data_IF_600592658169
#
_entry.id   IF_600592658169
#
_cell.length_a   1.000
_cell.length_b   1.000
_cell.length_c   1.000
_cell.angle_alpha   90.00
_cell.angle_beta   90.00
_cell.angle_gamma   90.00
#
_symmetry.space_group_name_H-M   'P 1'
#
loop_
_entity.id
_entity.type
_entity.pdbx_description
1 polymer ?
#
# COMPACT_ATOMS: atom_id res chain seq x y z
N UNK A 1 41.74 -24.62 8.89
CA UNK A 1 40.57 -25.68 8.51
C UNK A 1 39.65 -25.18 9.54
N UNK A 2 39.09 -25.10 10.45
CA UNK A 2 38.16 -24.32 11.15
C UNK A 2 37.14 -22.88 10.26
N UNK A 3 38.22 -21.70 10.44
CA UNK A 3 37.73 -20.90 9.80
C UNK A 3 37.03 -20.64 8.44
N UNK A 4 37.07 -22.14 7.38
CA UNK A 4 37.02 -22.43 6.29
C UNK A 4 35.39 -22.66 6.06
N UNK A 5 35.40 -23.61 7.68
CA UNK A 5 34.16 -24.69 7.76
C UNK A 5 32.92 -23.59 7.99
N UNK A 6 33.93 -22.64 9.43
CA UNK A 6 33.15 -21.41 9.73
C UNK A 6 31.99 -20.33 8.48
N UNK A 7 33.19 -20.06 7.72
CA UNK A 7 32.49 -19.10 6.55
C UNK A 7 31.66 -20.27 5.46
N UNK A 8 31.63 -21.23 5.23
CA UNK A 8 30.67 -22.07 4.85
C UNK A 8 29.41 -22.07 5.16
N UNK A 9 29.79 -22.98 6.49
CA UNK A 9 28.37 -22.48 7.27
C UNK A 9 27.19 -21.07 7.07
N UNK A 10 28.43 -20.52 7.29
CA UNK A 10 27.79 -18.74 7.34
C UNK A 10 27.22 -18.32 6.08
N UNK A 11 27.86 -18.89 4.84
CA UNK A 11 27.10 -18.42 3.75
C UNK A 11 26.09 -19.38 3.20
N UNK A 12 26.04 -20.53 3.57
CA UNK A 12 24.78 -21.87 3.69
C UNK A 12 23.40 -21.11 4.33
N UNK A 13 23.55 -20.53 5.62
CA UNK A 13 22.63 -20.21 6.24
C UNK A 13 22.06 -18.11 5.90
N UNK A 14 23.20 -17.73 5.13
CA UNK A 14 22.76 -16.59 4.48
C UNK A 14 21.65 -16.66 3.03
N UNK A 15 22.09 -18.01 2.60
CA UNK A 15 21.49 -18.41 1.03
C UNK A 15 20.23 -18.95 1.71
N UNK A 16 19.92 -19.42 2.81
CA UNK A 16 18.46 -19.99 3.35
C UNK A 16 17.80 -18.79 3.99
N UNK A 17 18.13 -17.82 4.36
CA UNK A 17 18.23 -16.50 4.89
C UNK A 17 17.47 -15.80 3.67
N UNK A 18 18.08 -15.90 2.70
CA UNK A 18 17.49 -15.01 1.03
C UNK A 18 16.45 -15.82 0.52
N UNK A 19 16.51 -17.20 0.47
CA UNK A 19 15.51 -17.66 0.34
C UNK A 19 14.28 -17.97 0.86
N UNK A 20 13.99 -17.74 2.46
CA UNK A 20 12.86 -17.05 3.00
C UNK A 20 12.30 -16.16 2.92
N UNK A 21 13.58 -14.81 2.76
CA UNK A 21 12.64 -13.79 1.82
C UNK A 21 12.05 -13.84 0.59
N UNK A 22 12.94 -14.21 -0.01
CA UNK A 22 12.46 -14.02 -1.51
C UNK A 22 11.00 -14.87 -2.20
N UNK A 23 10.71 -16.56 -0.94
CA UNK A 23 9.74 -16.93 -1.00
C UNK A 23 8.79 -16.68 -0.28
N UNK A 24 8.76 -15.57 0.41
CA UNK A 24 7.48 -14.92 0.80
C UNK A 24 6.58 -16.11 1.68
N UNK A 25 6.02 -15.33 2.38
CA UNK A 25 5.02 -16.17 3.19
C UNK A 25 3.55 -16.92 2.64
N UNK A 26 3.79 -16.19 1.50
CA UNK A 26 2.77 -16.77 0.59
C UNK A 26 3.25 -16.15 -0.91
N UNK A 27 2.18 -16.62 -1.87
CA UNK A 27 2.19 -15.83 -3.48
C UNK A 27 1.84 -14.70 -3.67
N UNK A 28 1.11 -14.50 -3.01
CA UNK A 28 0.92 -12.51 -2.83
C UNK A 28 2.24 -11.87 -2.14
N UNK A 29 2.81 -12.76 -1.22
CA UNK A 29 3.74 -11.76 -0.22
C UNK A 29 4.97 -11.96 -0.66
N UNK A 30 5.33 -12.77 -2.29
CA UNK A 30 6.89 -12.35 -2.28
C UNK A 30 7.40 -11.17 -2.00
N UNK A 31 8.62 -11.03 -1.91
CA UNK A 31 9.38 -9.68 -1.96
C UNK A 31 9.84 -9.17 -3.35
N UNK A 32 9.85 -10.06 -4.45
CA UNK A 32 9.49 -9.60 -5.71
C UNK A 32 8.56 -8.85 -5.81
N UNK A 33 8.40 -7.82 -6.09
CA UNK A 33 7.46 -6.62 -6.56
C UNK A 33 6.66 -5.97 -5.00
N UNK A 34 7.40 -6.03 -4.22
CA UNK A 34 6.69 -5.59 -3.40
C UNK A 34 6.84 -4.05 -2.98
N UNK A 35 7.95 -3.63 -3.77
CA UNK A 35 8.37 -2.09 -4.31
C UNK A 35 7.00 -1.43 -4.76
N UNK A 36 6.60 -2.34 -6.19
CA UNK A 36 5.20 -1.89 -6.96
C UNK A 36 3.99 -2.06 -6.00
N UNK A 37 3.87 -2.93 -4.83
CA UNK A 37 2.53 -2.46 -4.36
C UNK A 37 2.84 -1.71 -3.30
N UNK A 38 3.88 -1.48 -2.50
CA UNK A 38 3.74 -0.39 -1.66
C UNK A 38 3.72 1.22 -2.66
N UNK A 39 4.25 0.87 -3.92
CA UNK A 39 3.81 2.30 -4.47
C UNK A 39 2.33 2.18 -5.12
N UNK A 40 1.64 1.60 -5.34
CA UNK A 40 -0.32 0.84 -5.92
C UNK A 40 -0.73 1.69 -4.52
N UNK A 41 -0.16 1.14 -3.56
CA UNK A 41 -1.28 1.89 -1.83
C UNK A 41 -1.08 3.39 -1.75
N UNK A 42 0.69 3.55 -2.14
CA UNK A 42 0.69 5.45 -2.15
C UNK A 42 -0.58 5.85 -3.58
N UNK A 43 -0.36 5.72 -4.33
CA UNK A 43 -1.31 6.15 -4.99
C UNK A 43 -2.91 5.92 -4.99
N UNK A 44 -3.34 4.57 -4.30
CA UNK A 44 -4.47 4.52 -3.93
C UNK A 44 -4.77 5.73 -2.83
N UNK A 45 -3.55 5.81 -2.09
CA UNK A 45 -4.28 6.94 -1.19
C UNK A 45 -4.46 7.72 -1.32
N UNK A 46 -3.49 8.34 -2.39
CA UNK A 46 -3.29 10.07 -3.00
C UNK A 46 -4.46 9.90 -4.17
N UNK A 47 -5.52 9.05 -4.59
CA UNK A 47 -6.65 9.14 -5.41
C UNK A 47 -7.56 9.01 -4.42
N UNK A 48 -7.72 8.60 -3.31
CA UNK A 48 -8.49 8.49 -2.42
C UNK A 48 -8.93 9.82 -1.55
N UNK A 49 -7.78 10.55 -1.25
CA UNK A 49 -7.45 12.06 -0.71
C UNK A 49 -8.48 13.06 -1.98
N UNK A 50 -7.61 13.10 -3.20
CA UNK A 50 -8.16 13.85 -3.93
C UNK A 50 -9.75 13.64 -4.12
N UNK A 51 -10.58 12.73 -4.21
CA UNK A 51 -11.62 12.20 -4.40
C UNK A 51 -12.66 12.75 -2.96
N UNK A 52 -11.77 13.17 -1.72
CA UNK A 52 -12.89 13.67 -0.38
C UNK A 52 -12.83 15.01 -0.74
N UNK A 53 -11.48 15.64 -0.95
CA UNK A 53 -11.18 17.06 -1.24
C UNK A 53 -11.91 17.44 -2.14
N UNK A 54 -12.33 16.90 -3.57
CA UNK A 54 -13.09 17.19 -4.61
C UNK A 54 -14.88 17.34 -3.99
N UNK A 55 -15.11 16.37 -2.75
CA UNK A 55 -16.03 16.32 -2.45
C UNK A 55 -16.94 17.17 -2.00
N UNK A 56 -15.40 17.58 -1.21
CA UNK A 56 -15.44 19.36 0.09
C UNK A 56 -15.93 20.05 -0.48
N UNK A 57 -15.21 20.57 -1.57
CA UNK A 57 -15.57 21.37 -2.51
C UNK A 57 -16.35 22.01 -3.37
N UNK A 58 -17.12 20.62 -3.31
CA UNK A 58 -18.83 20.74 -3.73
C UNK A 58 -19.82 20.74 -3.01
N UNK A 59 -19.38 20.67 -1.59
CA UNK A 59 -20.40 20.98 -0.20
C UNK A 59 -20.08 22.35 -0.22
N UNK A 60 -18.96 22.91 0.14
CA UNK A 60 -18.60 24.32 -0.07
C UNK A 60 -19.21 25.25 -1.35
N UNK A 61 -19.03 24.77 -2.21
CA UNK A 61 -20.27 25.33 -3.27
C UNK A 61 -21.89 25.37 -2.95
N UNK A 62 -22.16 24.32 -2.62
CA UNK A 62 -23.49 24.18 -2.10
C UNK A 62 -23.98 24.84 -0.91
N UNK A 63 -23.22 24.77 0.25
CA UNK A 63 -23.43 26.15 1.15
C UNK A 63 -23.31 27.35 0.38
N UNK A 64 -22.09 27.56 -0.23
CA UNK A 64 -22.23 29.22 -0.39
C UNK A 64 -23.83 29.57 -0.91
N UNK A 65 -23.74 28.76 -2.10
CA UNK A 65 -25.09 28.93 -2.53
C UNK A 65 -26.53 29.05 -1.81
N UNK A 66 -26.59 28.30 -0.76
CA UNK A 66 -27.81 27.83 0.55
C UNK A 66 -27.25 29.52 1.24
N UNK A 67 -26.10 29.73 1.65
CA UNK A 67 -26.40 30.78 2.03
C UNK A 67 -26.67 32.53 1.37
N UNK A 68 -26.73 32.61 0.22
CA UNK A 68 -27.15 33.35 -0.54
C UNK A 68 -28.62 33.54 -0.93
N UNK A 69 -28.99 32.42 -0.51
CA UNK A 69 -30.98 32.36 -0.26
C UNK A 69 -31.29 32.33 1.10
N UNK A 70 -30.95 32.88 2.55
CA UNK A 70 -31.19 32.22 3.49
C UNK A 70 -30.89 33.72 4.22
N UNK A 71 -31.93 34.11 5.04
CA UNK A 71 -31.34 35.41 5.76
C UNK A 71 -31.52 34.93 6.92
N UNK A 72 -32.53 33.81 7.52
CA UNK A 72 -32.00 33.44 9.11
C UNK A 72 -31.09 32.86 9.59
N UNK A 73 -30.76 34.16 10.76
CA UNK A 73 -29.70 33.74 11.45
C UNK A 73 -29.13 32.70 12.30
N UNK A 74 -29.78 31.45 12.63
CA UNK A 74 -29.71 30.42 13.52
C UNK A 74 -29.45 29.50 12.06
N UNK A 75 -30.28 30.04 11.02
CA UNK A 75 -29.61 29.07 9.48
C UNK A 75 -28.38 29.37 9.11
N UNK A 76 -27.89 30.41 9.03
CA UNK A 76 -26.45 31.07 8.58
C UNK A 76 -25.55 30.56 9.47
N UNK A 77 -25.90 30.20 11.23
CA UNK A 77 -24.90 29.89 11.78
C UNK A 77 -24.57 28.39 11.35
N UNK A 78 -25.77 27.86 11.58
CA UNK A 78 -25.59 25.84 10.80
C UNK A 78 -24.94 26.09 9.80
N UNK A 79 -24.58 27.36 8.47
CA UNK A 79 -24.17 26.36 7.30
C UNK A 79 -22.69 27.00 8.10
N UNK A 80 -22.12 28.24 8.70
CA UNK A 80 -20.96 28.72 9.32
C UNK A 80 -20.22 27.21 9.85
N UNK A 81 -21.10 26.77 10.82
CA UNK A 81 -20.10 25.16 11.40
C UNK A 81 -20.01 24.41 10.53
N UNK A 82 -20.80 24.24 9.18
CA UNK A 82 -20.15 23.32 8.33
C UNK A 82 -19.42 23.65 6.96
N UNK A 83 -18.84 25.08 7.19
CA UNK A 83 -17.51 25.26 6.31
C UNK A 83 -16.85 25.50 7.45
N UNK A 84 -16.46 25.77 8.64
CA UNK A 84 -15.60 25.48 9.62
C UNK A 84 -15.14 23.43 9.40
N UNK A 85 -16.22 22.60 9.86
CA UNK A 85 -15.76 21.29 9.53
C UNK A 85 -15.32 20.75 8.06
N UNK A 86 -15.82 21.87 6.76
CA UNK A 86 -15.09 20.98 5.63
C UNK A 86 -13.24 21.76 5.70
N UNK A 87 -13.36 22.64 6.17
CA UNK A 87 -11.74 23.41 6.55
C UNK A 87 -11.13 22.27 7.39
N UNK A 88 -11.90 21.75 8.57
CA UNK A 88 -10.88 21.17 9.40
C UNK A 88 -10.45 19.46 8.51
N UNK A 89 -11.73 19.28 7.36
CA UNK A 89 -11.31 18.32 6.18
C UNK A 89 -9.97 18.64 5.76
N UNK A 90 -9.92 19.82 5.04
CA UNK A 90 -8.97 19.94 4.33
C UNK A 90 -7.49 20.07 4.60
N UNK A 91 -7.58 20.41 6.26
CA UNK A 91 -5.96 20.47 6.93
C UNK A 91 -5.88 19.18 7.02
N UNK A 92 -6.51 18.30 7.98
CA UNK A 92 -6.36 16.67 7.89
C UNK A 92 -5.93 16.11 6.53
N UNK A 93 -6.55 16.60 5.36
CA UNK A 93 -6.21 15.67 4.44
C UNK A 93 -4.53 16.58 3.93
N UNK A 94 -4.37 17.59 3.96
CA UNK A 94 -3.20 17.96 3.76
C UNK A 94 -1.73 18.19 4.26
N UNK A 95 -1.83 16.57 5.21
CA UNK A 95 -1.10 16.19 5.99
C UNK A 95 -0.73 14.86 5.52
N UNK A 96 -1.68 14.15 4.32
CA UNK A 96 -1.15 13.21 3.20
C UNK A 96 -0.16 13.44 2.42
N UNK A 97 0.47 14.31 1.90
CA UNK A 97 1.36 14.71 1.35
C UNK A 97 2.52 14.67 1.95
N UNK A 98 2.67 14.98 3.24
CA UNK A 98 3.92 14.79 3.95
C UNK A 98 4.20 13.16 4.49
N UNK A 99 3.01 12.53 4.22
CA UNK A 99 2.68 11.18 4.69
C UNK A 99 3.49 10.33 3.04
N UNK A 100 2.32 10.49 2.00
CA UNK A 100 2.76 10.30 0.73
C UNK A 100 4.63 10.34 0.51
N UNK A 101 5.44 11.47 1.00
CA UNK A 101 6.91 11.58 0.61
C UNK A 101 7.56 10.72 1.22
N UNK A 102 7.05 10.83 2.57
CA UNK A 102 7.71 9.96 4.05
C UNK A 102 7.34 8.02 3.26
N UNK A 103 6.70 7.70 2.78
CA UNK A 103 6.75 6.52 1.99
C UNK A 103 7.19 6.49 1.40
N UNK A 104 7.16 7.17 -0.20
CA UNK A 104 8.03 7.15 -0.78
C UNK A 104 9.55 6.92 -0.55
N UNK A 105 10.26 7.65 0.68
CA UNK A 105 11.38 7.50 0.93
C UNK A 105 11.61 5.65 1.51
N UNK A 106 10.76 5.01 2.28
CA UNK A 106 10.32 4.01 2.31
C UNK A 106 10.44 3.00 1.73
N UNK A 107 9.55 3.14 0.21
CA UNK A 107 9.71 2.28 -1.19
C UNK A 107 11.29 2.11 -1.58
N UNK A 108 11.60 3.55 -1.68
CA UNK A 108 13.00 3.39 -2.00
C UNK A 108 14.10 2.72 -1.03
N UNK A 109 13.69 2.43 -0.24
CA UNK A 109 14.70 1.62 0.52
C UNK A 109 14.60 0.45 0.53
N UNK A 110 13.32 -0.18 0.42
CA UNK A 110 12.74 -1.90 0.21
C UNK A 110 13.03 -2.09 -1.38
N UNK A 111 13.39 -1.30 -2.21
CA UNK A 111 13.19 -1.54 -3.46
C UNK A 111 14.78 -1.27 -3.64
N UNK A 112 15.73 -1.24 -2.71
CA UNK A 112 17.33 -1.69 -2.93
C UNK A 112 17.68 -2.33 -2.39
N UNK A 113 16.59 -3.02 -0.94
CA UNK A 113 17.01 -3.92 -0.80
C UNK A 113 16.27 -5.63 -1.51
N UNK A 114 15.20 -4.83 -2.06
CA UNK A 114 14.76 -6.00 -3.20
C UNK A 114 15.75 -6.37 -4.23
N UNK A 115 16.68 -5.51 -4.80
CA UNK A 115 17.42 -5.45 -5.96
C UNK A 115 18.56 -6.14 -5.44
N UNK A 116 19.07 -5.90 -4.33
CA UNK A 116 19.75 -6.74 -3.67
C UNK A 116 20.07 -8.16 -3.42
N UNK A 117 18.47 -8.70 -3.01
CA UNK A 117 18.18 -9.91 -3.04
C UNK A 117 18.31 -10.15 -4.05
N UNK A 118 17.31 -10.30 -5.60
CA UNK A 118 17.35 -10.05 -6.41
C UNK A 118 19.05 -10.50 -6.72
N UNK A 119 19.86 -10.00 -6.85
CA UNK A 119 21.56 -9.95 -7.34
C UNK A 119 21.73 -10.76 -6.77
N UNK A 120 21.41 -11.45 -5.56
CA UNK A 120 22.22 -12.40 -4.89
C UNK A 120 21.50 -13.53 -5.33
N UNK A 121 20.55 -13.44 -5.28
CA UNK A 121 19.29 -15.09 -6.21
C UNK A 121 20.00 -15.36 -7.54
N UNK A 122 20.73 -14.35 -8.28
CA UNK A 122 21.07 -14.53 -9.64
C UNK A 122 22.17 -15.11 -9.76
N UNK A 123 23.19 -14.70 -8.54
CA UNK A 123 24.42 -15.57 -8.26
C UNK A 123 24.41 -16.75 -7.96
N UNK A 124 23.57 -17.21 -7.19
CA UNK A 124 23.68 -18.03 -6.56
C UNK A 124 22.84 -19.44 -7.66
N UNK A 125 21.76 -19.22 -8.71
CA UNK A 125 20.59 -19.65 -9.42
C UNK A 125 19.17 -19.65 -8.84
N UNK A 126 18.40 -19.38 -9.46
CA UNK A 126 16.83 -18.84 -9.41
C UNK A 126 16.48 -20.65 -8.15
N UNK A 127 16.77 -21.59 -9.50
CA UNK A 127 16.34 -22.78 -9.18
C UNK A 127 16.84 -23.29 -7.72
N UNK A 128 18.24 -23.14 -7.64
CA UNK A 128 18.98 -23.67 -5.84
C UNK A 128 18.63 -22.84 -5.35
N UNK A 129 17.86 -21.43 -5.38
CA UNK A 129 17.66 -20.80 -4.58
C UNK A 129 15.80 -21.62 -4.17
N UNK A 130 15.42 -21.70 -4.85
CA UNK A 130 13.95 -22.39 -4.64
C UNK A 130 13.82 -23.65 -4.43
N UNK A 131 15.05 -24.63 -4.14
CA UNK A 131 15.49 -26.07 -3.61
C UNK A 131 15.29 -25.78 -2.01
N UNK A 132 15.78 -24.75 -1.64
CA UNK A 132 15.69 -24.38 -0.35
C UNK A 132 14.28 -24.14 0.83
N UNK A 133 14.56 -25.25 1.96
CA UNK A 133 13.05 -25.40 2.52
C UNK A 133 13.57 -24.21 2.93
N UNK A 134 12.17 -23.45 3.24
CA UNK A 134 11.87 -22.56 4.22
C UNK A 134 10.39 -22.91 5.24
N UNK A 135 10.43 -22.77 6.13
CA UNK A 135 9.41 -23.41 6.88
C UNK A 135 8.60 -22.03 7.10
N UNK A 136 7.19 -21.96 6.55
CA UNK A 136 6.15 -20.78 6.50
C UNK A 136 5.39 -21.06 7.66
N UNK A 137 5.44 -19.88 8.13
CA UNK A 137 4.05 -19.08 9.30
C UNK A 137 3.01 -19.47 8.61
N UNK A 138 2.10 -20.38 8.92
CA UNK A 138 0.60 -20.60 8.38
C UNK A 138 -0.39 -19.09 8.81
N UNK A 139 -0.89 -18.89 7.50
CA UNK A 139 -1.97 -17.59 8.11
C UNK A 139 -2.48 -17.71 8.73
N UNK A 140 -3.56 -16.81 9.89
CA UNK A 140 -4.91 -16.54 10.71
C UNK A 140 -5.89 -16.68 9.41
N UNK A 141 -7.27 -17.33 10.00
CA UNK A 141 -8.10 -17.13 8.95
C UNK A 141 -8.24 -15.35 8.60
N UNK A 142 -8.13 -14.52 9.84
CA UNK A 142 -8.24 -13.19 9.22
C UNK A 142 -7.30 -12.91 8.58
N UNK A 143 -5.78 -13.02 8.68
CA UNK A 143 -5.10 -12.55 7.72
C UNK A 143 -4.90 -12.89 6.22
N UNK A 144 -5.84 -14.33 6.22
CA UNK A 144 -6.04 -14.34 4.50
C UNK A 144 -7.24 -13.89 3.54
N UNK A 145 -7.86 -12.75 4.84
CA UNK A 145 -8.66 -11.67 4.28
C UNK A 145 -8.81 -10.10 4.04
N UNK A 146 -7.37 -10.17 4.38
CA UNK A 146 -7.05 -8.88 3.92
C UNK A 146 -5.63 -8.87 2.38
N UNK A 147 -6.56 -8.43 1.53
CA UNK A 147 -6.13 -8.26 0.06
C UNK A 147 -5.92 -6.95 0.21
N UNK A 148 -4.36 -6.74 -0.38
CA UNK A 148 -4.08 -5.17 -0.85
C UNK A 148 -4.56 -4.75 -1.77
N UNK A 149 -4.13 -3.38 -1.86
CA UNK A 149 -4.96 -2.15 -3.16
C UNK A 149 -4.90 -3.33 -4.48
N UNK A 150 -6.09 -3.75 -5.43
CA UNK A 150 -5.52 -4.13 -6.80
C UNK A 150 -5.27 -3.33 -7.91
N UNK A 151 -3.87 -4.39 -8.06
CA UNK A 151 -2.80 -3.83 -8.93
C UNK A 151 -3.47 -3.11 -10.21
N UNK A 152 -3.28 -2.42 -10.84
CA UNK A 152 -3.83 -1.98 -12.43
C UNK A 152 -3.62 -3.16 -13.29
N UNK A 153 -4.90 -3.88 -14.09
CA UNK A 153 -5.16 -4.45 -14.85
C UNK A 153 -5.54 -6.21 -13.96
N UNK A 154 -5.12 -6.13 -12.80
CA UNK A 154 -5.67 -7.59 -12.06
C UNK A 154 -7.14 -7.76 -11.43
N UNK A 155 -7.82 -6.24 -11.81
CA UNK A 155 -9.34 -6.25 -11.11
C UNK A 155 -10.52 -6.90 -11.84
N UNK A 156 -11.19 -7.04 -11.02
CA UNK A 156 -11.91 -8.05 -11.95
C UNK A 156 -13.32 -6.87 -12.63
N UNK A 157 -13.41 -7.70 -13.73
CA UNK A 157 -14.29 -6.47 -14.63
C UNK A 157 -15.75 -6.39 -14.05
N UNK A 158 -16.10 -5.11 -13.95
CA UNK A 158 -17.71 -4.90 -13.42
C UNK A 158 -18.67 -5.80 -14.23
N UNK A 159 -18.22 -6.46 -15.33
CA UNK A 159 -19.19 -7.33 -16.23
C UNK A 159 -19.19 -8.88 -15.32
N UNK A 160 -17.90 -8.98 -14.67
CA UNK A 160 -17.29 -9.99 -13.53
C UNK A 160 -18.18 -10.13 -12.26
N UNK A 161 -18.49 -8.57 -11.79
CA UNK A 161 -19.46 -8.46 -10.70
C UNK A 161 -20.78 -8.48 -11.14
N UNK A 162 -21.18 -8.32 -12.55
CA UNK A 162 -22.73 -8.26 -12.61
C UNK A 162 -23.33 -9.51 -12.61
N UNK A 163 -22.13 -10.05 -13.46
CA UNK A 163 -22.35 -11.71 -13.59
C UNK A 163 -22.60 -12.79 -12.23
N UNK A 164 -22.33 -12.11 -11.08
CA UNK A 164 -22.23 -12.99 -9.92
C UNK A 164 -24.04 -12.78 -9.38
N UNK A 165 -24.44 -11.73 -9.98
CA UNK A 165 -25.98 -11.28 -9.01
C UNK A 165 -27.22 -11.69 -10.16
N UNK A 166 -26.69 -11.83 -11.40
CA UNK A 166 -27.80 -12.84 -12.29
C UNK A 166 -27.83 -13.98 -12.33
#
# INVERSE_FOLDING_TARGET
KGELIGLFQYIKRVRQEIAAINQGADEDHNFEGMGEQLDAIVKATENATNTIMAAMEKNDKAVAKLKGMISDPEQTAILDQINENDQSVYEACSFQDITGQRVSKVIKSVTFVEDRVNALIELWGKDEVKKEQVERDEKTADEKLLSGPQLEGKGLDQSAIDALFD
#
